data_IF_895633128293
#
_entry.id   IF_895633128293
#
_cell.length_a   1.000
_cell.length_b   1.000
_cell.length_c   1.000
_cell.angle_alpha   90.00
_cell.angle_beta   90.00
_cell.angle_gamma   90.00
#
_symmetry.space_group_name_H-M   'P 1'
#
loop_
_entity.id
_entity.type
_entity.pdbx_description
1 polymer ?
#
# COMPACT_ATOMS: atom_id res chain seq x y z
N UNK A 1 -4.55 -60.25 16.69
CA UNK A 1 -4.97 -58.72 17.04
C UNK A 1 -3.53 -57.12 17.41
N UNK A 2 -3.04 -57.96 18.72
CA UNK A 2 -2.22 -57.18 19.17
C UNK A 2 -1.46 -56.41 18.39
N UNK A 3 -0.47 -57.51 17.12
CA UNK A 3 0.38 -57.15 16.18
C UNK A 3 -0.11 -55.34 15.10
N UNK A 4 -1.38 -56.08 14.63
CA UNK A 4 -1.49 -55.51 13.51
C UNK A 4 -2.14 -54.03 14.29
N UNK A 5 -3.16 -53.63 15.59
CA UNK A 5 -3.01 -52.48 16.26
C UNK A 5 -1.97 -51.69 16.30
N UNK A 6 -0.35 -52.04 16.90
CA UNK A 6 0.72 -51.40 17.07
C UNK A 6 1.17 -51.14 15.65
N UNK A 7 1.05 -51.78 14.21
CA UNK A 7 1.31 -51.05 12.53
C UNK A 7 0.57 -50.01 12.31
N UNK A 8 -0.74 -50.39 12.40
CA UNK A 8 -1.80 -49.20 12.03
C UNK A 8 -1.16 -47.62 12.94
N UNK A 9 -1.07 -48.22 14.16
CA UNK A 9 -0.42 -46.67 15.35
C UNK A 9 0.40 -46.15 14.79
N UNK A 10 1.69 -46.90 13.98
CA UNK A 10 2.66 -46.68 13.40
C UNK A 10 2.44 -46.34 12.26
N UNK A 11 1.77 -46.41 11.50
CA UNK A 11 1.77 -45.66 9.84
C UNK A 11 0.83 -44.48 10.51
N UNK A 12 0.06 -44.27 11.31
CA UNK A 12 -0.75 -43.10 11.36
C UNK A 12 -0.12 -41.93 12.09
N UNK A 13 1.07 -42.36 12.95
CA UNK A 13 2.02 -41.30 13.53
C UNK A 13 3.39 -40.96 12.25
N UNK A 14 3.73 -41.69 11.32
CA UNK A 14 4.10 -41.17 9.91
C UNK A 14 3.28 -40.49 9.21
N UNK A 15 2.38 -40.71 8.95
CA UNK A 15 1.48 -40.13 8.45
C UNK A 15 1.12 -38.50 8.91
N UNK A 16 1.07 -38.37 10.16
CA UNK A 16 0.77 -37.17 10.67
C UNK A 16 2.06 -36.35 10.79
N UNK A 17 3.15 -36.84 11.07
CA UNK A 17 4.59 -36.38 11.20
C UNK A 17 5.03 -35.73 9.69
N UNK A 18 4.87 -36.36 8.58
CA UNK A 18 4.75 -36.02 7.22
C UNK A 18 4.05 -35.35 6.75
N UNK A 19 2.78 -34.80 7.60
CA UNK A 19 1.94 -33.67 7.38
C UNK A 19 2.19 -32.53 7.86
N UNK A 20 2.79 -32.77 9.60
CA UNK A 20 3.42 -31.52 10.16
C UNK A 20 4.59 -30.91 9.68
N UNK A 21 5.47 -31.73 8.66
CA UNK A 21 6.93 -31.65 7.78
C UNK A 21 6.75 -30.38 7.16
N UNK A 22 5.25 -30.93 6.06
CA UNK A 22 5.17 -30.56 4.96
C UNK A 22 4.47 -28.89 5.67
N UNK A 23 4.21 -28.63 6.57
CA UNK A 23 3.20 -27.38 6.84
C UNK A 23 4.45 -26.36 7.28
N UNK A 24 5.90 -26.68 7.66
CA UNK A 24 6.83 -26.07 8.23
C UNK A 24 7.82 -25.63 7.51
N UNK A 25 8.16 -26.52 6.04
CA UNK A 25 8.56 -25.86 4.73
C UNK A 25 8.39 -25.32 3.46
N UNK A 26 6.80 -24.82 3.50
CA UNK A 26 6.32 -24.39 2.53
C UNK A 26 6.63 -22.61 2.38
N UNK A 27 7.32 -22.26 3.52
CA UNK A 27 7.14 -20.66 3.54
C UNK A 27 8.51 -20.12 2.91
N UNK A 28 9.75 -20.70 3.17
CA UNK A 28 10.61 -21.08 3.21
C UNK A 28 10.86 -21.01 1.48
N UNK A 29 11.05 -21.82 1.01
CA UNK A 29 10.86 -22.27 -0.55
C UNK A 29 10.43 -21.75 -1.52
N UNK A 30 9.44 -20.90 -1.37
CA UNK A 30 8.54 -20.63 -2.16
C UNK A 30 9.47 -18.30 -2.18
N UNK A 31 9.85 -18.41 -1.68
CA UNK A 31 10.65 -17.19 -1.49
C UNK A 31 11.56 -17.00 -3.02
N UNK A 32 12.47 -17.88 -2.82
CA UNK A 32 14.09 -17.88 -3.58
C UNK A 32 13.09 -17.70 -5.18
N UNK A 33 12.11 -18.08 -5.82
CA UNK A 33 11.56 -17.84 -7.21
C UNK A 33 10.37 -16.59 -7.22
N UNK A 34 10.80 -16.15 -5.79
CA UNK A 34 9.46 -14.71 -6.50
C UNK A 34 9.94 -14.04 -6.93
N UNK A 35 9.22 -13.35 -8.43
CA UNK A 35 9.44 -12.12 -8.81
C UNK A 35 9.28 -10.88 -8.10
N UNK A 36 10.15 -10.82 -7.81
CA UNK A 36 11.08 -8.96 -6.79
C UNK A 36 10.13 -7.62 -7.95
N UNK A 37 9.64 -7.21 -7.04
CA UNK A 37 9.11 -5.87 -7.61
C UNK A 37 9.54 -4.63 -6.37
N UNK A 38 10.40 -3.77 -7.48
CA UNK A 38 11.13 -2.55 -6.14
C UNK A 38 9.88 -1.54 -6.66
N UNK A 39 9.53 -1.04 -5.73
CA UNK A 39 8.60 -0.35 -5.38
C UNK A 39 9.03 1.24 -4.50
N UNK A 40 8.45 2.04 -5.04
CA UNK A 40 8.57 3.57 -4.08
C UNK A 40 8.06 3.83 -2.94
N UNK A 41 8.45 4.90 -2.09
CA UNK A 41 7.89 5.80 -1.27
C UNK A 41 8.10 7.17 -0.89
N UNK A 42 6.99 7.13 -0.42
CA UNK A 42 7.60 9.47 0.02
C UNK A 42 6.80 9.63 1.19
N UNK A 43 7.16 10.47 1.91
CA UNK A 43 6.53 11.37 3.08
C UNK A 43 5.15 11.88 2.69
N UNK A 44 4.21 12.10 2.68
CA UNK A 44 3.02 12.68 2.66
C UNK A 44 1.79 11.10 2.44
N UNK A 45 0.56 12.37 2.05
CA UNK A 45 -0.78 11.41 1.91
C UNK A 45 -0.74 10.81 0.51
N UNK A 46 -1.18 9.68 0.04
CA UNK A 46 -1.67 8.84 -0.83
C UNK A 46 -2.73 9.34 -1.35
N UNK A 47 -3.14 9.67 -2.80
CA UNK A 47 -3.97 10.97 -3.74
C UNK A 47 -5.13 9.56 -4.34
N UNK A 48 -6.41 10.19 -3.98
CA UNK A 48 -7.16 9.52 -4.28
C UNK A 48 -8.51 8.51 -3.43
N UNK A 49 -9.50 7.72 -3.11
CA UNK A 49 -9.94 7.22 -2.31
C UNK A 49 -9.35 6.69 -1.26
N UNK A 50 -9.56 7.02 -0.30
CA UNK A 50 -8.75 6.48 1.12
C UNK A 50 -10.04 5.23 1.60
N UNK A 51 -9.14 4.00 1.65
CA UNK A 51 -10.09 2.35 2.22
C UNK A 51 -8.82 2.23 3.40
N UNK A 52 -9.42 2.11 4.61
CA UNK A 52 -8.84 2.13 5.60
C UNK A 52 -8.88 0.19 5.47
N UNK A 53 -7.68 0.14 6.14
CA UNK A 53 -6.86 -1.26 6.31
C UNK A 53 -7.42 -2.18 8.06
N UNK A 54 -6.68 -0.80 8.77
CA UNK A 54 -6.77 -0.76 10.11
C UNK A 54 -6.75 0.15 10.79
N UNK A 55 -7.74 0.65 11.52
CA UNK A 55 -7.65 1.88 12.79
C UNK A 55 -7.14 1.63 14.20
N UNK A 56 -6.22 1.54 14.46
CA UNK A 56 -6.01 1.28 15.54
C UNK A 56 -6.70 2.26 17.27
N UNK A 57 -7.59 3.08 16.62
CA UNK A 57 -8.18 3.38 17.62
C UNK A 57 -9.64 2.91 18.04
N UNK A 58 -9.87 1.47 17.15
CA UNK A 58 -10.34 0.87 18.02
C UNK A 58 -9.46 -0.24 18.87
N UNK A 59 -8.67 -0.35 19.31
CA UNK A 59 -8.02 -1.10 20.42
C UNK A 59 -8.10 -2.23 20.00
N UNK A 60 -7.87 -2.53 18.83
CA UNK A 60 -7.73 -3.76 18.38
C UNK A 60 -6.74 -4.08 17.12
N UNK A 61 -5.89 -5.18 16.98
CA UNK A 61 -4.53 -5.22 16.46
C UNK A 61 -5.05 -5.69 15.37
N UNK A 62 -6.44 -5.97 14.64
CA UNK A 62 -7.02 -6.14 14.00
C UNK A 62 -6.06 -7.46 12.80
N UNK A 63 -5.74 -8.58 13.40
CA UNK A 63 -4.90 -9.69 12.81
C UNK A 63 -3.36 -9.43 12.42
N UNK A 64 -3.26 -7.77 13.03
CA UNK A 64 -1.67 -8.12 12.89
C UNK A 64 -0.86 -8.43 14.26
N UNK A 65 0.25 -9.25 14.06
CA UNK A 65 1.13 -9.91 14.85
C UNK A 65 2.44 -9.02 14.68
N UNK A 66 3.51 -9.26 15.71
CA UNK A 66 5.08 -9.39 15.77
C UNK A 66 5.56 -9.70 15.18
N UNK A 67 6.86 -9.04 14.20
CA UNK A 67 7.62 -9.90 13.16
C UNK A 67 8.93 -9.38 13.37
N UNK A 68 9.57 -9.77 12.87
CA UNK A 68 11.15 -9.82 13.16
C UNK A 68 11.46 -9.37 14.49
N UNK A 69 12.12 -8.84 14.75
CA UNK A 69 13.05 -8.24 16.55
C UNK A 69 11.73 -7.11 17.43
N UNK A 70 10.68 -7.27 16.78
CA UNK A 70 9.71 -7.18 17.89
C UNK A 70 9.47 -7.54 19.01
N UNK A 71 9.27 -6.88 20.22
CA UNK A 71 9.07 -8.26 21.71
C UNK A 71 7.54 -8.67 21.30
N UNK A 72 6.61 -7.48 21.47
CA UNK A 72 4.95 -7.51 21.42
C UNK A 72 4.41 -6.33 20.95
N UNK A 73 2.95 -6.40 20.19
CA UNK A 73 1.97 -5.39 20.36
C UNK A 73 1.39 -5.17 21.11
N UNK A 74 1.69 -3.60 21.45
CA UNK A 74 0.72 -3.12 22.67
C UNK A 74 -0.25 -1.69 21.78
N UNK A 75 -0.86 -1.66 22.57
CA UNK A 75 -2.21 -0.69 22.11
C UNK A 75 -2.41 0.24 23.05
N UNK A 76 -1.70 1.63 22.68
CA UNK A 76 -1.86 2.49 23.95
C UNK A 76 -2.57 3.89 23.52
N UNK A 77 -3.31 4.67 24.61
CA UNK A 77 -3.51 6.11 23.75
C UNK A 77 -2.41 7.04 23.19
N UNK A 78 -2.12 7.35 22.51
CA UNK A 78 -1.44 8.67 22.34
C UNK A 78 -1.83 10.11 22.67
N UNK A 79 -0.98 10.80 23.13
CA UNK A 79 -1.24 11.98 23.79
C UNK A 79 -1.48 13.16 22.56
N UNK A 80 -0.60 13.01 21.93
CA UNK A 80 -0.57 13.55 20.49
C UNK A 80 -2.09 13.74 19.36
N UNK A 81 -2.44 12.28 19.35
CA UNK A 81 -4.27 12.16 18.60
C UNK A 81 -5.01 11.75 19.89
N UNK A 82 -4.92 11.86 21.17
CA UNK A 82 -5.62 11.67 21.68
C UNK A 82 -7.15 10.54 21.61
N UNK A 83 -6.18 9.53 21.14
CA UNK A 83 -6.56 8.33 20.14
C UNK A 83 -5.38 6.86 20.75
N UNK A 84 -6.13 5.91 20.37
CA UNK A 84 -5.42 4.51 20.38
C UNK A 84 -4.32 4.43 19.03
N UNK A 85 -3.09 3.89 19.17
CA UNK A 85 -1.93 3.97 18.89
C UNK A 85 -1.17 2.65 18.81
N UNK A 86 -1.27 1.60 18.03
CA UNK A 86 -0.17 0.54 17.89
C UNK A 86 0.97 1.44 18.70
N UNK A 87 1.67 0.52 19.52
CA UNK A 87 3.02 0.62 19.59
C UNK A 87 3.95 -0.29 19.79
N UNK A 88 5.21 -1.04 19.55
CA UNK A 88 5.95 -1.38 18.92
C UNK A 88 7.46 -1.25 19.31
N UNK A 89 7.90 -1.89 20.05
CA UNK A 89 9.48 -1.50 20.66
C UNK A 89 10.54 -2.84 19.87
N UNK A 90 11.87 -2.74 19.84
CA UNK A 90 12.79 -3.25 19.61
C UNK A 90 12.70 -3.84 20.46
N UNK A 91 13.31 -5.33 20.35
CA UNK A 91 13.41 -6.19 20.87
C UNK A 91 15.28 -6.44 21.43
N UNK A 92 16.16 -5.57 20.57
CA UNK A 92 17.64 -5.78 21.09
C UNK A 92 17.94 -4.60 19.95
N UNK A 93 19.59 -3.67 20.41
CA UNK A 93 19.84 -3.17 19.73
C UNK A 93 20.28 -3.23 17.84
N UNK A 94 20.08 -2.59 17.25
CA UNK A 94 21.00 -3.22 15.32
C UNK A 94 19.94 -4.20 14.78
N UNK A 95 18.35 -4.37 15.64
CA UNK A 95 17.19 -5.37 14.56
C UNK A 95 16.33 -4.30 14.51
N UNK A 96 15.90 -5.27 13.41
CA UNK A 96 14.82 -5.06 12.65
C UNK A 96 12.96 -4.59 14.29
N UNK A 97 12.33 -4.18 13.77
CA UNK A 97 11.14 -4.25 14.33
C UNK A 97 9.88 -4.64 13.50
N UNK A 98 8.93 -4.67 13.59
CA UNK A 98 7.85 -5.08 12.24
C UNK A 98 6.49 -5.51 12.61
N UNK A 99 6.11 -5.49 11.88
CA UNK A 99 4.35 -6.13 12.27
C UNK A 99 3.79 -7.11 10.68
N UNK A 100 3.19 -7.87 11.27
CA UNK A 100 2.75 -8.78 9.69
C UNK A 100 1.36 -8.80 9.86
N UNK A 101 0.52 -8.71 8.89
CA UNK A 101 -0.60 -9.44 8.50
C UNK A 101 -0.86 -10.32 7.40
N UNK A 102 -1.51 -11.25 7.40
CA UNK A 102 -1.28 -12.21 6.69
C UNK A 102 -3.52 -11.78 6.16
N UNK A 103 -3.62 -11.70 5.15
CA UNK A 103 -5.44 -11.61 4.68
C UNK A 103 -5.22 -13.02 3.49
N UNK A 104 -6.54 -13.30 3.96
CA UNK A 104 -7.14 -14.39 3.51
C UNK A 104 -7.58 -14.32 1.44
N UNK A 105 -7.42 -13.44 1.35
CA UNK A 105 -7.65 -12.81 -0.73
C UNK A 105 -6.70 -11.05 -0.31
N UNK A 106 -6.55 -11.28 -1.43
CA UNK A 106 -6.01 -9.88 -1.60
C UNK A 106 -7.15 -8.63 -2.03
N UNK A 107 -8.47 -8.74 -2.56
CA UNK A 107 -9.70 -7.74 -2.39
C UNK A 107 -9.37 -6.69 -1.60
N UNK A 108 -9.04 -6.57 -0.11
CA UNK A 108 -8.90 -5.30 0.32
C UNK A 108 -7.52 -4.64 -0.43
N UNK A 109 -6.82 -4.86 -1.30
CA UNK A 109 -5.68 -4.41 -1.77
C UNK A 109 -6.11 -4.27 -3.25
N UNK A 110 -7.71 -4.52 -3.73
CA UNK A 110 -7.78 -4.26 -4.95
C UNK A 110 -7.72 -3.00 -5.87
N UNK A 111 -7.46 -2.77 -6.62
CA UNK A 111 -7.06 -1.22 -7.48
C UNK A 111 -6.52 -0.75 -6.53
N UNK A 112 -5.61 -0.75 -5.70
CA UNK A 112 -4.81 0.21 -4.63
C UNK A 112 -3.32 0.70 -5.44
N UNK A 113 -3.74 2.13 -5.88
CA UNK A 113 -2.15 2.51 -6.05
C UNK A 113 -1.51 2.67 -4.97
N UNK A 114 -1.75 3.11 -3.89
CA UNK A 114 -0.85 3.35 -2.56
C UNK A 114 -1.03 2.52 -1.56
N UNK A 115 -0.39 2.38 -0.63
CA UNK A 115 -0.48 2.19 0.60
C UNK A 115 0.07 3.02 2.03
N UNK A 116 -0.41 3.32 2.82
CA UNK A 116 -0.08 4.50 3.69
C UNK A 116 -0.12 4.00 4.67
N UNK A 117 0.72 4.59 5.72
CA UNK A 117 1.14 4.17 7.36
C UNK A 117 0.75 5.75 7.95
N UNK A 118 0.40 6.03 8.46
CA UNK A 118 0.50 7.00 9.68
C UNK A 118 0.80 6.83 11.21
N UNK A 119 2.10 7.50 10.97
CA UNK A 119 3.25 6.82 12.37
C UNK A 119 3.82 8.05 12.76
N UNK A 120 4.82 7.43 13.73
CA UNK A 120 5.99 8.18 14.80
C UNK A 120 6.82 7.54 14.63
N UNK A 121 8.23 7.53 14.28
CA UNK A 121 9.22 7.26 14.80
C UNK A 121 10.08 8.24 16.21
N UNK A 122 10.35 6.78 17.55
CA UNK A 122 10.63 7.58 18.62
C UNK A 122 11.90 7.53 18.88
N UNK A 123 12.65 8.48 19.41
CA UNK A 123 14.25 8.35 19.66
C UNK A 123 15.09 7.92 18.52
N UNK A 124 14.94 7.26 17.59
CA UNK A 124 15.36 7.55 16.49
C UNK A 124 15.16 7.23 15.14
N UNK A 125 15.81 7.85 14.09
CA UNK A 125 15.77 8.18 12.17
C UNK A 125 15.34 6.30 12.25
N UNK A 126 14.64 5.93 11.99
CA UNK A 126 14.04 4.67 10.77
C UNK A 126 14.08 4.76 9.34
N UNK A 127 14.81 3.14 8.47
CA UNK A 127 14.38 3.02 7.30
C UNK A 127 12.63 2.30 7.66
N UNK A 128 12.00 2.35 7.29
CA UNK A 128 10.83 1.92 7.34
C UNK A 128 10.50 0.88 5.75
N UNK A 129 10.15 -0.17 5.82
CA UNK A 129 10.58 -1.24 4.62
C UNK A 129 8.95 -1.50 4.40
N UNK A 130 8.03 -1.30 3.49
CA UNK A 130 6.57 -2.34 3.07
C UNK A 130 7.27 -3.39 2.43
N UNK A 131 6.98 -4.89 2.29
CA UNK A 131 7.15 -5.71 1.87
C UNK A 131 5.47 -6.90 2.05
N UNK A 132 5.01 -6.52 0.35
CA UNK A 132 3.90 -7.24 -0.27
C UNK A 132 4.62 -8.31 -0.68
N UNK A 133 3.50 -9.57 -0.33
CA UNK A 133 4.25 -10.87 -0.92
C UNK A 133 2.30 -11.64 -0.98
N UNK A 134 2.88 -12.12 -2.51
CA UNK A 134 1.33 -12.40 -2.88
C UNK A 134 1.54 -13.22 -3.61
N UNK A 135 0.46 -13.93 -4.55
CA UNK A 135 0.44 -14.78 -5.83
C UNK A 135 0.14 -13.75 -6.75
N UNK A 136 0.74 -13.99 -8.10
CA UNK A 136 -0.16 -12.96 -9.63
C UNK A 136 -0.56 -13.93 -9.98
N UNK A 137 -1.35 -13.41 -10.82
CA UNK A 137 -2.53 -14.30 -12.11
C UNK A 137 -2.27 -15.41 -12.53
N UNK A 138 -0.76 -15.84 -12.88
CA UNK A 138 -0.21 -17.11 -13.21
C UNK A 138 -0.37 -17.96 -12.35
N UNK A 139 -0.58 -17.87 -11.12
CA UNK A 139 0.01 -18.39 -9.85
C UNK A 139 1.27 -18.74 -9.60
N UNK A 140 2.31 -17.61 -10.07
CA UNK A 140 3.76 -17.04 -9.64
C UNK A 140 3.65 -16.07 -8.33
N UNK A 141 4.81 -16.72 -7.63
CA UNK A 141 4.87 -15.68 -6.26
C UNK A 141 5.63 -14.51 -6.59
N UNK A 142 4.87 -13.52 -6.08
CA UNK A 142 5.27 -12.35 -6.49
C UNK A 142 5.66 -11.23 -4.89
N UNK A 143 6.67 -10.43 -5.22
CA UNK A 143 7.24 -9.86 -3.79
C UNK A 143 7.50 -8.08 -3.89
N UNK A 144 6.74 -7.15 -3.75
CA UNK A 144 6.76 -5.88 -3.74
C UNK A 144 7.71 -5.65 -2.36
N UNK A 145 9.01 -5.26 -2.79
CA UNK A 145 9.83 -4.03 -1.31
C UNK A 145 9.98 -2.86 -1.77
N UNK A 146 9.28 -2.04 -0.41
CA UNK A 146 9.06 -0.38 -1.10
C UNK A 146 9.85 0.32 0.24
N UNK A 147 11.18 0.91 0.24
CA UNK A 147 11.35 1.92 1.49
C UNK A 147 11.26 3.25 1.66
N UNK A 148 11.29 3.98 2.91
CA UNK A 148 11.39 5.28 3.06
C UNK A 148 11.70 5.33 4.07
N UNK A 149 12.64 6.34 4.36
CA UNK A 149 13.38 7.04 5.68
C UNK A 149 12.22 8.09 6.41
N UNK A 150 12.18 7.68 7.76
CA UNK A 150 11.16 8.19 8.53
C UNK A 150 11.86 9.10 9.43
N UNK A 151 10.76 10.41 9.72
CA UNK A 151 11.74 11.55 10.36
C UNK A 151 11.58 11.28 12.02
N UNK A 152 13.13 11.46 12.92
CA UNK A 152 12.41 11.29 14.18
C UNK A 152 11.51 12.43 14.88
N UNK A 153 10.84 11.93 15.97
CA UNK A 153 9.94 12.37 16.68
C UNK A 153 8.71 13.67 16.21
N UNK A 154 8.62 12.99 14.71
CA UNK A 154 7.53 13.66 13.94
C UNK A 154 6.54 12.52 13.15
N UNK A 155 5.03 12.74 13.83
CA UNK A 155 4.17 12.11 12.99
C UNK A 155 4.22 12.78 11.52
N UNK A 156 3.55 11.62 10.81
CA UNK A 156 4.21 11.53 9.19
C UNK A 156 3.49 10.60 8.66
N UNK A 157 2.90 10.74 7.59
CA UNK A 157 2.45 9.48 6.39
C UNK A 157 3.62 9.30 5.90
N UNK A 158 3.66 8.07 5.47
CA UNK A 158 4.52 7.29 4.65
C UNK A 158 3.62 6.51 3.67
N UNK A 159 3.67 7.11 2.58
CA UNK A 159 2.74 6.62 1.08
C UNK A 159 3.84 5.29 0.49
N UNK A 160 3.59 4.07 0.01
CA UNK A 160 4.89 3.57 -0.91
C UNK A 160 3.41 3.34 -1.92
N UNK A 161 3.95 3.22 -2.92
CA UNK A 161 3.84 2.43 -4.03
C UNK A 161 3.51 1.32 -4.42
N UNK A 162 2.06 1.01 -4.54
CA UNK A 162 1.76 -0.88 -5.21
C UNK A 162 1.10 -0.91 -5.98
N UNK A 163 1.23 -0.14 -6.90
CA UNK A 163 0.42 -0.17 -7.84
C UNK A 163 0.88 -1.27 -8.98
N UNK A 164 2.48 -1.33 -9.23
CA UNK A 164 3.06 -2.60 -10.28
C UNK A 164 2.94 -4.11 -9.54
N UNK A 165 2.59 -4.30 -7.58
CA UNK A 165 2.32 -5.04 -7.16
C UNK A 165 0.17 -6.00 -7.36
N UNK A 166 0.05 -4.61 -7.15
CA UNK A 166 -1.90 -4.89 -7.10
C UNK A 166 -2.36 -5.22 -8.55
N UNK A 167 -1.93 -4.46 -9.65
CA UNK A 167 -2.01 -4.97 -11.34
C UNK A 167 -1.49 -6.44 -11.17
N UNK A 168 -0.86 -6.80 -10.62
CA UNK A 168 0.02 -8.04 -11.11
C UNK A 168 -1.15 -9.24 -10.47
N UNK A 169 -1.30 -8.45 -9.05
CA UNK A 169 -1.41 -9.75 -8.08
C UNK A 169 -2.92 -10.36 -8.60
N UNK A 170 -2.93 -12.19 -7.79
CA UNK A 170 -4.66 -12.56 -8.25
C UNK A 170 -5.12 -12.03 -6.80
N UNK A 171 -6.18 -11.52 -6.99
CA UNK A 171 -7.26 -10.88 -6.32
C UNK A 171 -8.11 -12.08 -5.35
N UNK A 172 -7.53 -13.17 -5.43
CA UNK A 172 -8.12 -14.59 -5.02
C UNK A 172 -7.10 -14.87 -4.03
N UNK A 173 -6.12 -14.96 -3.79
CA UNK A 173 -5.02 -15.65 -3.59
C UNK A 173 -4.86 -14.76 -2.47
N UNK A 174 -4.18 -15.77 -1.31
CA UNK A 174 -3.43 -14.97 -0.21
C UNK A 174 -2.43 -13.84 -0.17
N UNK A 175 -2.66 -12.74 0.66
CA UNK A 175 -1.58 -11.81 0.80
C UNK A 175 -1.26 -11.44 2.01
N UNK A 176 0.24 -11.01 1.93
CA UNK A 176 1.15 -10.95 3.44
C UNK A 176 1.46 -9.37 3.54
N UNK A 177 0.83 -9.12 4.36
CA UNK A 177 1.52 -7.50 4.56
C UNK A 177 2.52 -6.94 5.39
N UNK A 178 3.37 -7.13 5.03
CA UNK A 178 4.66 -6.55 5.98
C UNK A 178 5.02 -5.66 6.72
N UNK A 179 5.34 -4.59 7.51
CA UNK A 179 6.38 -2.86 7.69
C UNK A 179 7.19 -3.42 8.92
N UNK A 180 8.31 -3.13 8.30
CA UNK A 180 9.53 -3.48 9.12
C UNK A 180 10.14 -1.81 9.31
N UNK A 181 10.65 -1.54 10.93
CA UNK A 181 11.13 -0.86 10.75
C UNK A 181 12.96 -1.14 10.72
N UNK A 182 13.80 -0.12 10.42
CA UNK A 182 15.49 -0.86 10.75
C UNK A 182 16.05 0.97 11.55
N UNK A 183 16.23 0.50 12.64
CA UNK A 183 17.01 1.79 13.35
C UNK A 183 18.21 2.10 12.29
N UNK A 184 18.78 3.72 12.47
CA UNK A 184 19.83 3.93 11.95
C UNK A 184 20.82 3.62 12.62
N UNK A 185 21.12 3.75 13.61
CA UNK A 185 21.61 3.18 15.17
C UNK A 185 21.92 2.14 15.18
N UNK A 186 22.57 1.49 15.06
CA UNK A 186 22.84 -0.27 16.21
C UNK A 186 23.00 0.18 18.07
N UNK A 187 23.05 1.53 18.34
CA UNK A 187 22.92 1.77 19.97
C UNK A 187 21.99 2.14 19.94
N UNK A 188 21.15 2.52 19.73
CA UNK A 188 19.58 2.80 19.80
C UNK A 188 18.33 1.77 20.26
N UNK A 189 18.85 1.68 21.59
CA UNK A 189 18.36 0.74 22.95
C UNK A 189 16.56 1.78 23.51
N UNK A 190 15.47 0.94 23.24
CA UNK A 190 14.82 1.18 23.34
C UNK A 190 13.53 2.11 22.43
N UNK A 191 14.54 1.50 21.23
CA UNK A 191 13.55 2.73 19.46
C UNK A 191 12.15 1.84 19.77
N UNK A 192 11.10 2.81 19.55
CA UNK A 192 9.99 2.48 19.42
C UNK A 192 9.81 3.34 18.20
N UNK A 193 8.27 2.51 17.44
CA UNK A 193 7.38 3.55 16.69
C UNK A 193 6.36 3.26 16.92
N UNK A 194 5.29 4.33 16.81
CA UNK A 194 3.86 4.18 16.95
C UNK A 194 3.16 4.54 15.49
N UNK A 195 1.93 3.52 15.50
CA UNK A 195 1.47 2.83 13.93
C UNK A 195 0.11 3.80 14.46
N UNK A 196 -1.06 4.98 14.04
CA UNK A 196 -2.35 5.26 14.36
C UNK A 196 -3.00 4.20 13.32
N UNK A 197 -2.83 4.02 12.19
CA UNK A 197 -3.71 3.90 10.75
C UNK A 197 -3.10 3.26 9.56
N UNK A 198 -3.53 2.10 9.08
CA UNK A 198 -2.79 1.59 7.60
C UNK A 198 -3.82 1.76 6.88
N UNK A 199 -4.29 2.15 5.36
CA UNK A 199 -4.76 2.54 4.29
C UNK A 199 -4.40 2.40 3.17
N UNK A 200 -5.14 1.91 1.96
CA UNK A 200 -4.81 1.87 0.75
C UNK A 200 -5.71 3.12 0.03
N UNK A 201 -5.21 3.89 -1.10
CA UNK A 201 -5.60 4.69 -1.43
C UNK A 201 -5.69 4.29 -3.07
N UNK A 202 -7.47 3.81 -3.52
CA UNK A 202 -7.53 3.87 -4.54
C UNK A 202 -7.57 5.16 -5.83
N UNK A 203 -7.11 5.11 -6.99
CA UNK A 203 -7.44 6.03 -8.08
C UNK A 203 -8.41 6.39 -7.81
N UNK A 204 -9.08 7.82 -8.26
CA UNK A 204 -10.47 8.69 -8.37
C UNK A 204 -10.51 7.91 -9.76
N UNK A 205 -11.15 6.76 -10.40
CA UNK A 205 -11.82 7.16 -11.81
C UNK A 205 -12.36 7.86 -12.37
N UNK A 206 -12.05 8.89 -13.01
CA UNK A 206 -12.97 9.62 -13.80
C UNK A 206 -14.05 9.05 -14.49
N UNK A 207 -15.44 8.71 -14.18
CA UNK A 207 -16.41 8.35 -15.28
C UNK A 207 -16.37 8.75 -16.40
N UNK A 208 -15.85 7.36 -17.56
CA UNK A 208 -15.28 7.74 -19.19
C UNK A 208 -16.42 8.49 -19.75
N UNK A 209 -17.58 8.55 -19.37
CA UNK A 209 -18.12 9.88 -20.03
C UNK A 209 -17.82 11.46 -20.06
N UNK A 210 -16.59 11.48 -19.01
CA UNK A 210 -16.09 13.01 -18.45
C UNK A 210 -15.32 13.36 -19.81
N UNK A 211 -14.24 12.43 -20.08
CA UNK A 211 -13.45 13.25 -20.98
C UNK A 211 -14.14 13.16 -22.38
N UNK A 212 -14.96 12.34 -22.89
CA UNK A 212 -15.83 12.71 -23.89
C UNK A 212 -16.94 14.71 -23.89
N UNK A 213 -17.30 14.46 -22.74
CA UNK A 213 -18.33 15.97 -22.16
C UNK A 213 -17.10 17.25 -22.08
N UNK A 214 -16.17 17.17 -21.66
CA UNK A 214 -15.03 18.15 -21.34
C UNK A 214 -14.40 18.87 -22.59
N UNK A 215 -14.29 17.64 -23.58
CA UNK A 215 -13.68 17.61 -25.26
C UNK A 215 -14.24 18.40 -26.00
N UNK A 216 -16.35 17.93 -26.18
CA UNK A 216 -17.05 18.49 -26.69
C UNK A 216 -17.62 19.54 -26.17
N UNK A 217 -17.63 20.27 -24.75
CA UNK A 217 -17.87 21.53 -24.34
C UNK A 217 -16.49 22.68 -25.04
N UNK A 218 -15.27 22.39 -24.30
CA UNK A 218 -14.00 22.87 -25.28
C UNK A 218 -14.39 23.18 -26.47
N UNK A 219 -14.68 21.86 -27.54
CA UNK A 219 -14.78 22.15 -29.08
C UNK A 219 -15.41 23.09 -28.95
N UNK A 220 -16.84 23.09 -28.69
CA UNK A 220 -17.95 24.58 -28.39
C UNK A 220 -17.80 25.52 -28.61
N UNK A 221 -16.30 25.66 -27.14
CA UNK A 221 -15.81 27.35 -27.47
C UNK A 221 -15.01 27.43 -27.99
N UNK A 222 -14.22 26.63 -28.38
CA UNK A 222 -13.29 27.20 -29.69
C UNK A 222 -14.10 27.61 -31.29
N UNK A 223 -15.44 26.58 -31.30
CA UNK A 223 -15.92 27.00 -32.43
C UNK A 223 -16.62 28.48 -32.36
N UNK A 224 -17.29 28.89 -31.21
CA UNK A 224 -17.62 29.79 -31.02
C UNK A 224 -16.58 30.87 -31.54
N UNK A 225 -15.60 31.04 -30.46
CA UNK A 225 -14.72 31.98 -30.82
C UNK A 225 -14.39 32.23 -32.03
N UNK A 226 -14.10 31.03 -32.89
CA UNK A 226 -13.76 31.00 -34.15
C UNK A 226 -14.54 31.57 -34.78
N UNK A 227 -15.89 31.74 -34.90
CA UNK A 227 -16.99 32.27 -35.41
C UNK A 227 -17.39 33.41 -34.91
N UNK A 228 -17.17 34.04 -33.62
CA UNK A 228 -17.33 35.12 -33.61
C UNK A 228 -16.14 36.05 -34.61
N UNK A 229 -14.58 35.94 -34.39
CA UNK A 229 -13.55 36.22 -35.30
C UNK A 229 -13.64 36.83 -36.43
N UNK A 230 -14.50 34.94 -37.47
CA UNK A 230 -14.47 35.88 -38.58
C UNK A 230 -15.79 36.25 -38.69
N UNK A 231 -17.18 36.56 -38.16
CA UNK A 231 -18.49 37.57 -38.02
C UNK A 231 -17.69 38.45 -37.72
N UNK A 232 -16.71 39.31 -37.19
CA UNK A 232 -16.18 40.60 -36.89
C UNK A 232 -15.25 40.97 -37.91
N UNK A 233 -14.29 39.91 -38.72
CA UNK A 233 -13.82 40.31 -39.44
C UNK A 233 -15.09 40.27 -40.76
N UNK A 234 -15.40 39.88 -40.99
CA UNK A 234 -16.37 40.37 -42.45
C UNK A 234 -17.89 41.33 -41.81
N UNK A 235 -18.40 41.69 -40.88
CA UNK A 235 -18.45 43.00 -40.67
C UNK A 235 -17.48 43.96 -40.84
N UNK A 236 -16.78 43.99 -40.31
CA UNK A 236 -15.58 45.34 -40.49
C UNK A 236 -15.17 45.77 -42.39
N UNK A 237 -15.07 44.26 -42.95
CA UNK A 237 -15.05 44.18 -44.51
C UNK A 237 -16.07 45.32 -44.70
N UNK A 238 -17.31 44.95 -45.03
CA UNK A 238 -18.58 45.87 -45.26
C UNK A 238 -18.34 47.28 -44.97
N UNK A 239 -17.62 47.54 -43.48
CA UNK A 239 -17.73 48.97 -42.97
C UNK A 239 -16.78 50.08 -43.47
N UNK A 240 -16.30 49.45 -44.81
CA UNK A 240 -15.25 50.24 -45.65
C UNK A 240 -15.86 51.98 -46.15
N UNK A 241 -15.69 53.12 -45.63
CA UNK A 241 -16.75 54.34 -45.91
C UNK A 241 -16.44 54.45 -47.49
N UNK A 242 -17.65 54.57 -48.03
CA UNK A 242 -18.04 55.32 -49.23
C UNK A 242 -17.36 56.26 -50.17
N UNK A 243 -16.89 56.98 -49.56
CA UNK A 243 -15.72 57.53 -50.25
C UNK A 243 -14.54 57.39 -50.63
N UNK A 244 -13.89 56.22 -50.46
CA UNK A 244 -12.95 55.32 -51.06
C UNK A 244 -13.16 55.23 -52.72
N UNK A 245 -14.06 55.68 -53.26
CA UNK A 245 -14.45 54.64 -54.32
C UNK A 245 -14.85 55.81 -55.51
N UNK A 246 -14.26 57.16 -54.95
CA UNK A 246 -14.44 58.78 -55.73
C UNK A 246 -13.29 59.23 -56.00
N UNK A 247 -12.48 58.89 -55.99
CA UNK A 247 -11.06 59.22 -56.36
C UNK A 247 -9.92 58.58 -57.76
#
# INVERSE_FOLDING_TARGET
>A
MKRFVKLAALCISMVLLSMSLFTVLTPVQALDNAKTIVGYGSVGEGVGKQNTLIDFADASLGGFVPFAGSEALNIGSSAVWGTNVLKTYLASPGSEMGIKKEFADATALEDAATLSVQMVAQTSAYTVTLRLAGTDKSGTPIVLVATIDATTNQWQTLTFDIDAFTSQMDKNAPVTVTLLASAANESDTGASWMIKSIYVNTPETFPEYILPITAAVCGLVLGFAICLVIYRSTCNKNRRPRWEEEL
#
